data_IF_274432520091
#
_entry.id   IF_274432520091
#
_cell.length_a   1.000
_cell.length_b   1.000
_cell.length_c   1.000
_cell.angle_alpha   90.00
_cell.angle_beta   90.00
_cell.angle_gamma   90.00
#
_symmetry.space_group_name_H-M   'P 1'
#
loop_
_entity.id
_entity.type
_entity.pdbx_description
1 polymer ?
#
# COMPACT_ATOMS: atom_id res chain seq x y z
N UNK A 1 -59.45 -34.03 19.51
CA UNK A 1 -58.38 -33.59 18.12
C UNK A 1 -58.03 -32.16 18.68
N UNK A 2 -56.63 -31.67 19.92
CA UNK A 2 -56.81 -30.72 20.20
C UNK A 2 -56.18 -29.66 18.80
N UNK A 3 -56.92 -28.44 18.45
CA UNK A 3 -56.55 -27.41 17.94
C UNK A 3 -55.69 -26.50 18.33
N UNK A 4 -54.19 -26.87 17.80
CA UNK A 4 -53.06 -25.92 18.41
C UNK A 4 -53.39 -24.85 17.50
N UNK A 5 -53.69 -23.52 18.02
CA UNK A 5 -53.83 -22.01 17.23
C UNK A 5 -52.44 -21.42 17.44
N UNK A 6 -51.83 -21.18 16.35
CA UNK A 6 -50.68 -20.31 16.09
C UNK A 6 -50.63 -19.13 16.60
N UNK A 7 -50.77 -18.89 17.32
CA UNK A 7 -50.77 -16.76 17.29
C UNK A 7 -49.91 -16.54 16.43
N UNK A 8 -49.83 -15.61 15.43
CA UNK A 8 -49.37 -14.82 14.74
C UNK A 8 -49.40 -13.17 15.46
N UNK A 9 -48.03 -12.93 15.55
CA UNK A 9 -47.97 -11.57 16.23
C UNK A 9 -47.64 -10.83 15.07
N UNK A 10 -47.77 -9.79 14.91
CA UNK A 10 -47.64 -8.55 14.60
C UNK A 10 -46.98 -7.73 14.71
N UNK A 11 -46.09 -7.23 13.93
CA UNK A 11 -44.89 -6.21 14.36
C UNK A 11 -45.81 -5.10 14.74
N UNK A 12 -45.38 -3.83 15.53
CA UNK A 12 -45.87 -2.57 15.92
C UNK A 12 -45.23 -1.22 15.23
N UNK A 13 -46.07 -0.83 14.46
CA UNK A 13 -45.13 0.51 14.14
C UNK A 13 -44.24 0.90 14.92
N UNK A 14 -44.74 1.12 16.39
CA UNK A 14 -43.37 1.77 17.95
C UNK A 14 -41.70 0.78 17.50
N UNK A 15 -42.69 -0.32 17.31
CA UNK A 15 -41.33 -1.16 17.45
C UNK A 15 -40.51 -1.04 16.02
N UNK A 16 -41.16 -0.99 14.62
CA UNK A 16 -40.13 -0.20 13.70
C UNK A 16 -39.67 0.52 13.50
N UNK A 17 -40.51 1.94 14.09
CA UNK A 17 -39.89 3.41 14.70
C UNK A 17 -38.61 3.53 15.70
N UNK A 18 -38.62 3.26 16.86
CA UNK A 18 -37.59 2.70 17.17
C UNK A 18 -36.06 1.81 17.08
N UNK A 19 -36.54 1.23 15.89
CA UNK A 19 -34.82 0.62 15.54
C UNK A 19 -34.77 1.12 14.76
N UNK A 20 -35.15 1.81 13.29
CA UNK A 20 -34.96 2.59 12.35
C UNK A 20 -34.13 4.42 13.21
N UNK A 21 -34.41 4.43 14.10
CA UNK A 21 -33.68 5.32 15.03
C UNK A 21 -32.36 4.90 15.63
N UNK A 22 -32.62 3.95 16.31
CA UNK A 22 -31.57 3.46 16.57
C UNK A 22 -30.13 3.21 15.49
N UNK A 23 -30.68 2.82 14.69
CA UNK A 23 -29.59 2.41 13.51
C UNK A 23 -28.98 3.60 12.75
N UNK A 24 -30.19 4.85 12.59
CA UNK A 24 -29.91 6.30 12.45
C UNK A 24 -28.76 6.94 13.18
N UNK A 25 -28.78 6.61 14.75
CA UNK A 25 -27.70 7.50 15.14
C UNK A 25 -26.64 6.63 15.25
N UNK A 26 -26.75 5.00 15.42
CA UNK A 26 -25.22 4.21 15.21
C UNK A 26 -25.15 4.63 13.66
N UNK A 27 -25.49 4.68 12.60
CA UNK A 27 -24.82 4.97 11.50
C UNK A 27 -24.09 6.42 11.45
N UNK A 28 -24.70 7.28 11.98
CA UNK A 28 -24.22 8.69 11.80
C UNK A 28 -22.66 8.74 12.02
N UNK A 29 -22.63 8.40 13.22
CA UNK A 29 -21.43 8.50 14.10
C UNK A 29 -20.43 7.48 13.63
N UNK A 30 -20.50 6.46 12.93
CA UNK A 30 -19.42 5.70 12.65
C UNK A 30 -18.91 6.25 10.68
N UNK A 31 -19.96 7.00 10.25
CA UNK A 31 -19.34 7.71 9.29
C UNK A 31 -18.15 9.10 9.48
N UNK A 32 -18.26 9.80 10.63
CA UNK A 32 -17.77 10.85 10.91
C UNK A 32 -15.76 10.17 10.81
N UNK A 33 -15.76 8.77 11.38
CA UNK A 33 -14.01 8.29 11.59
C UNK A 33 -13.74 7.46 10.24
N UNK A 34 -14.97 6.97 9.39
CA UNK A 34 -14.16 6.27 8.42
C UNK A 34 -13.22 7.65 7.30
N UNK A 35 -13.56 8.55 7.22
CA UNK A 35 -12.23 9.26 5.76
C UNK A 35 -11.05 9.50 6.37
N UNK A 36 -10.61 9.02 7.76
CA UNK A 36 -9.36 9.33 8.67
C UNK A 36 -8.90 8.07 7.98
N UNK A 37 -9.45 7.04 8.43
CA UNK A 37 -8.68 5.58 8.31
C UNK A 37 -8.61 5.30 7.26
N UNK A 38 -8.94 5.41 5.63
CA UNK A 38 -9.05 5.49 4.52
C UNK A 38 -7.68 5.90 4.12
N UNK A 39 -7.00 6.87 4.55
CA UNK A 39 -5.85 7.59 4.02
C UNK A 39 -4.98 7.05 4.80
N UNK A 40 -4.44 6.53 6.21
CA UNK A 40 -3.82 5.76 7.01
C UNK A 40 -3.74 4.30 6.47
N UNK A 41 -4.80 3.38 5.90
CA UNK A 41 -4.75 2.45 5.06
C UNK A 41 -4.33 2.23 4.02
N UNK A 42 -4.27 3.51 3.23
CA UNK A 42 -3.68 3.37 2.31
C UNK A 42 -2.10 3.66 2.28
N UNK A 43 -1.48 4.67 3.50
CA UNK A 43 -0.51 4.96 3.58
C UNK A 43 0.13 3.27 3.91
N UNK A 44 -0.22 2.72 4.78
CA UNK A 44 0.48 1.25 5.11
C UNK A 44 0.72 0.43 4.18
N UNK A 45 -0.52 0.29 3.32
CA UNK A 45 -0.31 0.14 1.97
C UNK A 45 1.12 0.01 1.10
N UNK A 46 0.79 1.59 0.75
CA UNK A 46 2.33 2.27 -0.01
C UNK A 46 3.72 1.48 0.66
N UNK A 47 3.70 1.75 1.85
CA UNK A 47 4.89 1.19 3.04
C UNK A 47 5.01 -0.36 2.48
N UNK A 48 4.20 -0.73 2.70
CA UNK A 48 4.60 -2.57 2.46
C UNK A 48 4.46 -3.02 1.39
N UNK A 49 4.00 -2.24 0.60
CA UNK A 49 4.18 -2.71 -1.27
C UNK A 49 5.51 -2.15 -1.69
N UNK A 50 6.34 -1.26 -0.73
CA UNK A 50 7.72 -0.97 -1.22
C UNK A 50 8.62 -1.66 -0.57
N UNK A 51 8.39 -2.44 0.36
CA UNK A 51 8.90 -3.09 1.11
C UNK A 51 9.14 -4.54 0.52
N UNK A 52 7.72 -5.41 -0.26
CA UNK A 52 7.79 -5.83 -1.32
C UNK A 52 9.25 -5.94 -2.32
N UNK A 53 8.92 -4.60 -2.77
CA UNK A 53 9.98 -3.73 -4.06
C UNK A 53 11.38 -4.43 -3.65
N UNK A 54 11.61 -3.82 -2.13
CA UNK A 54 12.90 -4.04 -1.69
C UNK A 54 13.42 -4.96 -1.96
N UNK A 55 12.79 -6.12 -1.74
CA UNK A 55 12.77 -7.50 -1.49
C UNK A 55 12.78 -8.18 -3.20
N UNK A 56 12.21 -8.08 -3.81
CA UNK A 56 12.23 -8.21 -5.40
C UNK A 56 13.83 -7.74 -6.25
N UNK A 57 14.03 -6.46 -5.46
CA UNK A 57 15.84 -5.47 -6.17
C UNK A 57 16.28 -6.51 -5.42
N UNK A 58 16.47 -7.11 -3.93
CA UNK A 58 17.57 -7.80 -3.71
C UNK A 58 17.24 -8.99 -4.75
N UNK A 59 16.10 -9.67 -4.64
CA UNK A 59 16.13 -11.26 -5.85
C UNK A 59 16.58 -10.61 -7.29
N UNK A 60 16.73 -9.78 -7.63
CA UNK A 60 17.38 -9.11 -8.90
C UNK A 60 19.13 -9.23 -8.83
N UNK A 61 19.17 -8.30 -7.89
CA UNK A 61 20.75 -8.44 -7.12
C UNK A 61 21.29 -9.57 -7.14
N UNK A 62 20.78 -10.59 -6.88
CA UNK A 62 21.81 -11.65 -6.65
C UNK A 62 21.82 -12.49 -7.47
N UNK A 63 20.86 -12.10 -8.99
CA UNK A 63 21.47 -12.56 -10.55
C UNK A 63 22.20 -11.74 -11.04
N UNK A 64 22.19 -10.89 -11.42
CA UNK A 64 22.55 -9.91 -12.07
C UNK A 64 23.63 -8.89 -11.53
N UNK A 65 24.09 -9.74 -9.99
CA UNK A 65 25.01 -8.93 -9.28
C UNK A 65 25.19 -7.18 -9.40
N UNK A 66 24.16 -6.66 -9.27
CA UNK A 66 23.71 -5.33 -9.66
C UNK A 66 22.10 -5.18 -9.52
N UNK A 67 21.95 -4.06 -8.99
CA UNK A 67 20.64 -3.06 -8.98
C UNK A 67 20.24 -3.08 -10.53
N UNK A 68 18.86 -2.67 -11.24
CA UNK A 68 18.52 -2.10 -11.92
C UNK A 68 19.23 -0.57 -11.84
N UNK A 69 19.69 -0.17 -13.06
CA UNK A 69 19.91 1.17 -13.41
C UNK A 69 18.37 2.05 -13.46
N UNK A 70 18.21 3.41 -13.65
CA UNK A 70 17.52 3.59 -14.71
C UNK A 70 17.41 3.88 -15.88
N UNK A 71 18.42 3.09 -16.26
CA UNK A 71 18.67 2.95 -17.81
C UNK A 71 18.53 1.72 -18.23
N UNK A 72 18.70 0.34 -17.24
CA UNK A 72 18.42 -0.74 -17.96
C UNK A 72 16.80 -1.50 -17.92
N UNK A 73 16.73 -1.57 -18.80
CA UNK A 73 15.81 -2.86 -19.68
C UNK A 73 14.86 -3.81 -18.59
N UNK A 74 14.49 -3.97 -17.75
CA UNK A 74 13.74 -4.42 -16.52
C UNK A 74 12.47 -3.86 -16.48
N UNK A 75 12.42 -3.00 -17.49
CA UNK A 75 10.70 -2.58 -17.76
C UNK A 75 10.74 -2.48 -19.25
N UNK A 76 11.15 -3.15 -20.41
CA UNK A 76 11.62 -2.47 -21.61
C UNK A 76 11.25 -0.99 -22.14
N UNK A 77 12.92 -0.99 -21.57
CA UNK A 77 13.21 0.85 -22.46
C UNK A 77 12.17 2.25 -21.96
N UNK A 78 11.99 2.02 -20.72
CA UNK A 78 11.19 3.45 -20.14
C UNK A 78 11.41 3.16 -18.26
N UNK A 79 10.89 3.99 -17.60
CA UNK A 79 11.15 3.98 -16.10
C UNK A 79 10.06 3.36 -16.08
N UNK A 80 10.01 2.37 -14.67
CA UNK A 80 9.17 1.38 -14.68
C UNK A 80 7.89 1.86 -14.05
N UNK A 81 6.93 2.25 -14.99
CA UNK A 81 5.61 2.30 -14.44
C UNK A 81 5.24 1.80 -13.37
N UNK A 82 4.33 2.05 -12.28
CA UNK A 82 3.26 1.56 -11.32
C UNK A 82 2.63 0.37 -12.37
N UNK A 83 2.61 -0.82 -11.94
CA UNK A 83 1.23 -1.68 -12.70
C UNK A 83 2.21 -2.56 -14.14
N UNK A 84 3.37 -2.30 -14.15
CA UNK A 84 4.02 -3.14 -15.15
C UNK A 84 4.74 -4.16 -14.27
N UNK A 85 5.10 -5.80 -15.32
CA UNK A 85 6.03 -6.55 -14.39
C UNK A 85 7.25 -5.79 -14.54
N UNK A 86 8.42 -6.22 -13.40
CA UNK A 86 9.42 -6.19 -13.14
C UNK A 86 10.69 -7.44 -13.53
N UNK A 87 11.03 -6.95 -14.62
CA UNK A 87 12.31 -8.62 -15.28
C UNK A 87 13.31 -7.73 -15.17
N UNK A 88 14.21 -8.91 -15.60
CA UNK A 88 15.67 -8.63 -16.28
C UNK A 88 16.00 -7.89 -17.14
N UNK A 89 15.36 -8.19 -18.26
CA UNK A 89 14.91 -7.44 -19.47
C UNK A 89 16.09 -8.41 -20.62
N UNK A 90 17.03 -9.43 -20.15
CA UNK A 90 17.75 -10.04 -20.67
C UNK A 90 17.40 -11.82 -20.69
N UNK A 91 16.85 -12.39 -19.80
CA UNK A 91 16.32 -13.53 -19.56
C UNK A 91 14.92 -13.90 -19.70
N UNK A 92 14.01 -13.00 -19.39
CA UNK A 92 12.49 -12.59 -19.03
C UNK A 92 12.40 -13.41 -17.39
N UNK A 93 13.30 -13.18 -16.76
CA UNK A 93 12.99 -13.46 -15.32
C UNK A 93 12.39 -12.93 -14.40
N UNK A 94 10.84 -12.95 -14.21
CA UNK A 94 10.01 -11.82 -13.59
C UNK A 94 10.18 -11.87 -12.10
N UNK A 95 10.67 -10.89 -11.04
CA UNK A 95 11.02 -10.74 -10.13
C UNK A 95 9.91 -10.20 -9.41
N UNK A 96 9.11 -9.29 -9.82
CA UNK A 96 7.56 -8.89 -9.38
C UNK A 96 6.94 -8.50 -10.44
N UNK A 97 5.34 -9.47 -10.44
CA UNK A 97 4.53 -9.12 -11.32
C UNK A 97 3.87 -7.72 -11.37
N UNK A 98 3.87 -7.35 -10.68
CA UNK A 98 3.22 -5.81 -11.18
C UNK A 98 4.08 -4.60 -9.47
N UNK A 99 4.30 -4.05 -10.27
CA UNK A 99 5.09 -3.03 -9.99
C UNK A 99 4.11 -1.83 -9.06
N UNK A 100 4.56 -1.89 -7.83
CA UNK A 100 3.91 -0.37 -6.94
C UNK A 100 4.05 0.50 -7.61
N UNK A 101 2.76 1.69 -6.10
CA UNK A 101 3.53 2.97 -6.78
C UNK A 101 4.41 3.59 -6.24
N UNK A 102 5.54 4.28 -6.71
CA UNK A 102 6.51 4.63 -6.10
C UNK A 102 6.89 6.17 -6.87
N UNK A 103 7.49 7.41 -6.30
CA UNK A 103 7.60 9.00 -6.42
C UNK A 103 8.94 8.42 -7.01
N UNK A 104 9.92 7.87 -6.65
CA UNK A 104 11.21 7.99 -6.86
C UNK A 104 12.13 6.52 -6.59
N UNK A 105 13.14 6.53 -7.96
CA UNK A 105 13.66 5.49 -7.52
C UNK A 105 15.75 5.86 -8.26
N UNK A 106 16.13 5.70 -7.07
CA UNK A 106 17.60 5.74 -7.75
C UNK A 106 18.31 4.64 -7.40
N UNK A 107 19.66 4.52 -7.93
CA UNK A 107 20.35 3.35 -8.18
C UNK A 107 21.73 3.65 -7.68
N UNK A 108 22.17 3.92 -6.49
CA UNK A 108 23.53 4.27 -6.15
C UNK A 108 24.60 3.39 -6.34
N UNK A 109 25.76 4.17 -5.72
CA UNK A 109 27.03 3.31 -5.49
C UNK A 109 27.25 2.24 -6.88
N UNK A 110 26.99 3.12 -8.54
CA UNK A 110 27.35 2.51 -9.46
C UNK A 110 26.88 1.39 -9.69
N UNK A 111 26.05 0.35 -8.50
CA UNK A 111 24.75 -0.26 -9.14
C UNK A 111 24.55 -1.45 -7.70
N UNK A 112 25.37 -1.16 -6.51
CA UNK A 112 25.62 -1.73 -5.38
C UNK A 112 24.52 -1.50 -4.51
N UNK A 113 24.09 -0.24 -4.78
CA UNK A 113 22.68 0.09 -3.84
C UNK A 113 21.49 0.34 -4.54
N UNK A 114 20.97 0.96 -3.94
CA UNK A 114 19.63 1.82 -4.06
C UNK A 114 18.67 2.69 -3.32
N UNK A 115 17.59 3.75 -3.41
CA UNK A 115 16.87 3.41 -2.79
C UNK A 115 15.52 4.16 -3.32
N UNK A 116 14.12 4.23 -2.99
CA UNK A 116 12.91 3.91 -3.77
C UNK A 116 12.17 4.80 -2.53
N UNK A 117 11.31 5.73 -3.18
CA UNK A 117 10.45 6.90 -2.18
C UNK A 117 9.37 6.74 -3.03
N UNK A 118 8.14 6.65 -1.66
CA UNK A 118 6.68 6.90 -1.79
C UNK A 118 5.94 7.98 -1.32
N UNK A 119 5.49 8.98 -1.37
CA UNK A 119 4.46 10.17 -1.13
C UNK A 119 3.68 9.68 -0.28
N UNK A 120 3.02 9.73 0.89
CA UNK A 120 2.78 9.41 1.94
C UNK A 120 1.12 10.26 2.41
N UNK A 121 0.45 10.42 2.29
CA UNK A 121 -0.72 11.19 2.55
C UNK A 121 -0.58 11.65 3.80
N UNK A 122 -0.25 11.39 5.15
CA UNK A 122 0.12 11.59 6.16
C UNK A 122 1.53 11.82 6.05
N UNK A 123 1.53 13.63 6.31
CA UNK A 123 2.82 13.80 5.92
C UNK A 123 3.82 13.92 7.66
N UNK A 124 2.58 13.50 8.59
CA UNK A 124 3.49 14.07 9.87
C UNK A 124 3.39 12.12 10.46
N UNK A 125 3.25 11.20 9.22
CA UNK A 125 4.05 9.94 10.02
C UNK A 125 5.34 9.85 10.38
N UNK A 126 5.87 9.27 11.45
CA UNK A 126 7.20 9.02 12.24
C UNK A 126 7.93 7.97 10.74
N UNK A 127 7.44 7.06 10.43
CA UNK A 127 8.21 6.25 9.59
C UNK A 127 9.03 7.11 8.92
N UNK A 128 8.35 8.30 7.98
CA UNK A 128 9.16 8.94 6.98
C UNK A 128 10.23 9.48 7.56
N UNK A 129 10.37 10.31 8.54
CA UNK A 129 11.84 10.36 9.12
C UNK A 129 12.95 9.06 9.90
N UNK A 130 12.25 8.34 9.97
CA UNK A 130 13.27 6.73 10.48
C UNK A 130 13.34 6.34 9.22
N UNK A 131 12.78 6.19 7.97
CA UNK A 131 13.37 5.60 6.90
C UNK A 131 14.20 6.75 6.22
N UNK A 132 13.97 7.78 6.31
CA UNK A 132 15.22 8.87 5.61
C UNK A 132 16.69 8.70 6.51
N UNK A 133 16.52 8.23 7.99
CA UNK A 133 17.68 8.05 8.77
C UNK A 133 17.91 6.58 8.66
N UNK A 134 17.69 5.64 8.44
CA UNK A 134 17.91 4.18 7.80
C UNK A 134 18.93 4.25 6.77
N UNK A 135 17.99 4.83 5.50
CA UNK A 135 18.85 4.90 4.44
C UNK A 135 19.62 6.26 4.16
N UNK A 136 20.32 6.75 5.10
CA UNK A 136 21.26 8.08 5.31
C UNK A 136 20.98 8.88 3.91
N UNK A 137 19.43 9.38 3.55
CA UNK A 137 19.92 10.13 2.32
C UNK A 137 19.05 11.70 3.14
N UNK A 138 18.99 12.59 2.25
CA UNK A 138 18.21 13.48 2.11
C UNK A 138 17.07 13.58 1.84
N UNK A 139 16.09 13.28 3.02
CA UNK A 139 14.62 12.83 2.52
C UNK A 139 13.98 14.32 1.51
N UNK A 140 12.48 14.16 0.68
CA UNK A 140 12.03 15.15 0.39
C UNK A 140 10.61 15.11 1.14
N UNK A 141 10.09 15.92 1.26
CA UNK A 141 8.73 16.13 1.87
C UNK A 141 7.59 14.98 1.93
N UNK A 142 7.55 14.46 3.00
CA UNK A 142 6.12 13.19 2.98
C UNK A 142 6.52 12.16 2.58
N UNK A 143 7.45 11.82 1.96
CA UNK A 143 8.13 10.76 1.29
C UNK A 143 8.50 9.49 2.26
N UNK A 144 8.74 8.20 2.25
CA UNK A 144 8.64 7.16 3.32
C UNK A 144 9.64 6.65 2.31
N UNK A 145 10.31 5.83 2.59
CA UNK A 145 12.00 5.49 1.72
C UNK A 145 12.58 3.61 2.27
N UNK A 146 13.14 3.12 1.53
CA UNK A 146 13.51 1.99 1.56
C UNK A 146 14.35 1.68 0.86
N UNK A 147 15.20 1.10 0.74
CA UNK A 147 17.19 0.96 0.66
C UNK A 147 17.49 -0.39 0.55
N UNK A 148 18.63 -0.53 -0.74
CA UNK A 148 19.83 -1.64 -0.20
C UNK A 148 20.64 -1.39 1.29
N UNK A 149 20.29 -2.51 2.40
CA UNK A 149 20.82 -2.21 3.55
C UNK A 149 22.66 -3.34 3.48
#
# INVERSE_FOLDING_TARGET
MKSNKTLNKGFTLIELLVVISIIGVLTALLLSNFVGIRGRAKDTKLKGDLEQLKTAMRLYYNDNQKYPDNTFDSCNLTPCAPGEEFNDGMSGTVYMKVLPEYSEYVQTDGGDGFYAGVILSNASDADIANSVAECGIGGTANTFYVCAN
#
